data_IF_679647246938
#
_entry.id   IF_679647246938
#
_cell.length_a   1.000
_cell.length_b   1.000
_cell.length_c   1.000
_cell.angle_alpha   90.00
_cell.angle_beta   90.00
_cell.angle_gamma   90.00
#
_symmetry.space_group_name_H-M   'P 1'
#
loop_
_entity.id
_entity.type
_entity.pdbx_description
1 polymer ?
#
# COMPACT_ATOMS: atom_id res chain seq x y z
N UNK A 1 -1.65 15.08 -48.51
CA UNK A 1 -2.19 14.10 -47.78
C UNK A 1 -1.48 13.02 -46.82
N UNK A 2 -0.64 12.92 -46.76
CA UNK A 2 0.27 12.12 -45.92
C UNK A 2 0.70 13.43 -45.05
N UNK A 3 1.11 13.91 -45.23
CA UNK A 3 1.42 14.73 -44.02
C UNK A 3 0.74 15.16 -42.34
N UNK A 4 -1.01 15.20 -42.64
CA UNK A 4 -2.00 14.83 -41.91
C UNK A 4 -1.93 13.12 -40.96
N UNK A 5 -1.05 12.48 -41.76
CA UNK A 5 -1.53 11.02 -41.12
C UNK A 5 -0.47 11.17 -40.48
N UNK A 6 0.61 12.25 -40.75
CA UNK A 6 2.08 11.69 -39.64
C UNK A 6 2.02 12.58 -38.77
N UNK A 7 1.21 13.83 -39.03
CA UNK A 7 0.31 14.49 -38.07
C UNK A 7 -0.46 14.00 -36.70
N UNK A 8 -1.22 13.48 -36.93
CA UNK A 8 -2.34 12.08 -36.26
C UNK A 8 -1.65 11.39 -36.06
N UNK A 9 -0.35 10.37 -36.18
CA UNK A 9 -0.01 9.46 -35.65
C UNK A 9 1.07 10.14 -34.82
N UNK A 10 1.74 11.02 -35.03
CA UNK A 10 2.86 12.30 -33.78
C UNK A 10 1.97 12.23 -32.63
N UNK A 11 0.63 12.68 -32.73
CA UNK A 11 -0.34 13.54 -32.03
C UNK A 11 -0.65 11.97 -30.70
N UNK A 12 -1.18 10.87 -31.54
CA UNK A 12 -1.59 9.35 -30.81
C UNK A 12 -0.33 9.03 -30.62
N UNK A 13 0.63 8.81 -31.04
CA UNK A 13 2.13 8.34 -29.90
C UNK A 13 2.10 9.27 -29.00
N UNK A 14 1.92 10.61 -29.17
CA UNK A 14 2.31 11.69 -27.85
C UNK A 14 1.51 11.82 -26.58
N UNK A 15 0.07 11.15 -27.08
CA UNK A 15 -1.33 10.91 -25.81
C UNK A 15 -0.82 9.53 -25.17
N UNK A 16 -0.33 8.47 -25.91
CA UNK A 16 -0.09 7.78 -25.67
C UNK A 16 1.11 7.39 -24.26
N UNK A 17 2.25 8.11 -24.85
CA UNK A 17 3.26 8.20 -24.19
C UNK A 17 3.18 8.91 -22.24
N UNK A 18 2.25 10.37 -22.80
CA UNK A 18 1.71 11.10 -22.16
C UNK A 18 0.77 10.05 -20.62
N UNK A 19 -0.26 9.59 -21.48
CA UNK A 19 -1.19 8.18 -20.47
C UNK A 19 -0.25 7.29 -19.88
N UNK A 20 0.96 6.64 -20.58
CA UNK A 20 2.18 6.14 -19.65
C UNK A 20 2.69 6.75 -18.82
N UNK A 21 3.38 7.97 -18.61
CA UNK A 21 4.18 8.86 -17.60
C UNK A 21 3.30 9.11 -16.66
N UNK A 22 1.45 9.21 -16.63
CA UNK A 22 0.63 9.69 -15.78
C UNK A 22 0.20 8.71 -15.35
N UNK A 23 -0.26 7.30 -16.05
CA UNK A 23 -0.51 5.94 -14.92
C UNK A 23 0.62 5.32 -14.39
N UNK A 24 2.10 5.76 -15.20
CA UNK A 24 3.12 5.35 -14.29
C UNK A 24 3.57 6.17 -12.51
N UNK A 25 3.05 7.21 -13.19
CA UNK A 25 2.80 7.84 -11.35
C UNK A 25 1.87 7.70 -10.56
N UNK A 26 0.62 7.37 -11.43
CA UNK A 26 -0.78 7.19 -10.61
C UNK A 26 -0.85 5.84 -10.26
N UNK A 27 0.23 4.53 -10.14
CA UNK A 27 0.52 3.55 -8.91
C UNK A 27 0.57 4.45 -7.74
N UNK A 28 -0.23 4.47 -7.23
CA UNK A 28 -0.53 4.98 -5.43
C UNK A 28 0.48 4.03 -4.82
N UNK A 29 2.00 4.29 -4.64
CA UNK A 29 2.54 4.10 -3.58
C UNK A 29 1.90 3.46 -1.96
N UNK A 30 0.59 2.91 -2.56
CA UNK A 30 -0.09 1.94 -1.57
C UNK A 30 0.51 1.98 -0.42
N UNK A 31 1.95 1.11 -0.48
CA UNK A 31 2.95 0.35 0.32
C UNK A 31 3.83 1.65 1.01
N UNK A 32 4.03 2.87 0.85
CA UNK A 32 4.56 3.97 1.08
C UNK A 32 3.84 4.38 2.39
N UNK A 33 2.32 4.55 2.11
CA UNK A 33 1.50 5.35 3.22
C UNK A 33 1.04 5.12 4.17
N UNK A 34 1.19 3.27 4.16
CA UNK A 34 0.68 2.66 4.30
C UNK A 34 1.39 2.42 6.24
N UNK A 35 2.62 2.31 5.96
CA UNK A 35 3.80 1.90 6.62
C UNK A 35 4.61 3.25 7.20
N UNK A 36 4.45 3.21 8.42
CA UNK A 36 5.73 4.27 8.53
C UNK A 36 7.02 3.95 8.49
N UNK A 37 7.72 5.00 8.32
CA UNK A 37 9.19 4.63 8.07
C UNK A 37 10.06 3.97 9.39
N UNK A 38 9.66 3.82 10.51
CA UNK A 38 9.81 3.58 11.91
C UNK A 38 9.84 1.45 11.75
N UNK A 39 8.36 1.49 11.71
CA UNK A 39 8.00 0.35 10.88
C UNK A 39 8.73 -0.18 10.06
N UNK A 40 8.76 0.16 9.10
CA UNK A 40 9.81 -0.32 8.29
C UNK A 40 11.54 -0.53 9.03
N UNK A 41 12.22 0.53 8.87
CA UNK A 41 13.30 0.17 9.53
C UNK A 41 13.25 -0.81 10.74
N UNK A 42 12.07 -1.68 11.94
CA UNK A 42 12.09 -2.79 12.43
C UNK A 42 11.91 -4.18 11.60
N UNK A 43 10.95 -4.01 10.22
CA UNK A 43 11.10 -4.76 9.02
C UNK A 43 12.84 -5.30 8.25
N UNK A 44 13.19 -4.46 8.54
CA UNK A 44 13.87 -4.27 7.96
C UNK A 44 15.43 -4.83 9.09
N UNK A 45 15.33 -4.44 9.64
CA UNK A 45 16.11 -4.71 10.80
C UNK A 45 15.84 -6.90 11.22
N UNK A 46 14.49 -6.78 11.54
CA UNK A 46 14.36 -8.17 11.16
C UNK A 46 14.74 -9.11 10.22
N UNK A 47 14.77 -8.50 8.72
CA UNK A 47 14.78 -9.54 7.64
C UNK A 47 16.57 -9.56 7.83
N UNK A 48 17.53 -8.87 8.02
CA UNK A 48 18.64 -8.93 8.41
C UNK A 48 19.04 -9.90 9.58
N UNK A 49 18.09 -10.37 10.61
CA UNK A 49 18.39 -11.34 11.54
C UNK A 49 18.27 -12.40 11.64
N UNK A 50 19.77 -13.23 11.95
CA UNK A 50 19.91 -14.66 11.76
C UNK A 50 18.46 -14.92 12.84
N UNK A 51 17.43 -16.12 12.52
CA UNK A 51 16.45 -16.87 13.51
C UNK A 51 16.94 -17.77 14.59
N UNK A 52 18.06 -18.45 14.13
CA UNK A 52 18.63 -19.64 14.51
C UNK A 52 19.30 -19.02 15.79
N UNK A 53 20.27 -18.25 15.66
CA UNK A 53 21.28 -17.62 16.73
C UNK A 53 20.72 -16.99 17.59
N UNK A 54 19.85 -15.90 16.88
CA UNK A 54 18.76 -15.07 17.72
C UNK A 54 17.66 -15.44 18.24
N UNK A 55 17.09 -16.29 18.83
CA UNK A 55 15.79 -16.79 18.31
C UNK A 55 14.92 -16.11 19.50
N UNK A 56 15.23 -15.67 20.64
CA UNK A 56 14.48 -14.93 21.50
C UNK A 56 13.82 -13.66 21.00
N UNK A 57 15.04 -13.13 20.26
CA UNK A 57 15.08 -11.74 20.13
C UNK A 57 14.55 -11.62 18.60
N UNK A 58 14.73 -12.66 17.83
CA UNK A 58 13.95 -12.45 16.73
C UNK A 58 12.34 -12.78 16.98
N UNK A 59 11.84 -13.49 18.16
CA UNK A 59 10.70 -13.06 18.23
C UNK A 59 9.85 -12.66 19.07
N UNK A 60 10.83 -11.90 19.77
CA UNK A 60 10.11 -10.41 19.97
C UNK A 60 10.10 -9.33 19.15
N UNK A 61 11.59 -8.84 18.67
CA UNK A 61 11.19 -8.39 17.02
C UNK A 61 9.87 -8.51 16.06
N UNK A 62 9.72 -9.84 16.15
CA UNK A 62 8.84 -10.57 15.18
C UNK A 62 6.85 -9.71 15.41
N UNK A 63 7.00 -10.19 16.94
CA UNK A 63 5.91 -9.55 17.74
C UNK A 63 5.98 -8.08 17.62
N UNK A 64 6.83 -6.99 17.58
CA UNK A 64 6.57 -5.49 17.69
C UNK A 64 6.71 -5.78 16.23
N UNK A 65 6.99 -5.89 15.41
CA UNK A 65 6.49 -5.81 13.97
C UNK A 65 4.93 -6.04 13.34
N UNK A 66 4.60 -6.91 14.52
CA UNK A 66 3.20 -7.44 13.81
C UNK A 66 2.13 -6.14 14.81
N UNK A 67 2.61 -5.66 15.69
CA UNK A 67 1.75 -4.95 16.37
C UNK A 67 2.02 -3.41 15.82
N UNK A 68 3.20 -2.96 15.34
CA UNK A 68 3.46 -2.18 14.33
C UNK A 68 2.85 -1.93 13.40
N UNK A 69 2.94 -2.66 12.52
CA UNK A 69 1.63 -3.10 11.76
C UNK A 69 0.15 -2.76 11.25
N UNK A 70 -0.23 -3.22 12.99
CA UNK A 70 -1.55 -3.21 13.02
C UNK A 70 -2.06 -1.72 13.42
N UNK A 71 -1.06 -1.22 14.08
CA UNK A 71 -1.23 0.75 14.50
C UNK A 71 -1.16 1.00 13.18
N UNK A 72 -0.19 1.39 12.15
CA UNK A 72 -0.16 2.01 11.36
C UNK A 72 -1.54 1.62 10.46
N UNK A 73 -1.59 0.21 10.26
CA UNK A 73 -2.89 -0.14 9.43
C UNK A 73 -3.42 0.66 9.88
N UNK A 74 -4.42 0.46 11.46
CA UNK A 74 -5.72 1.17 11.85
C UNK A 74 -5.57 2.55 11.43
N UNK A 75 -4.56 3.40 12.18
CA UNK A 75 -4.38 4.82 11.53
C UNK A 75 -4.07 4.96 10.27
N UNK A 76 -3.94 4.12 9.24
CA UNK A 76 -4.52 4.52 7.22
C UNK A 76 -5.86 4.61 7.54
N UNK A 77 -6.53 3.08 7.99
CA UNK A 77 -7.85 3.47 7.55
C UNK A 77 -8.57 4.69 8.59
N UNK A 78 -7.98 4.67 9.60
CA UNK A 78 -9.02 5.81 10.34
C UNK A 78 -8.89 7.44 9.28
N UNK A 79 -7.33 7.68 8.97
CA UNK A 79 -7.30 8.72 8.13
C UNK A 79 -7.92 8.92 6.63
N UNK A 80 -7.93 7.56 5.85
CA UNK A 80 -9.07 7.32 4.63
C UNK A 80 -10.28 7.49 4.75
N UNK A 81 -10.81 7.23 6.06
CA UNK A 81 -12.57 7.47 6.57
C UNK A 81 -12.63 9.20 6.40
N UNK A 82 -12.12 9.39 7.31
CA UNK A 82 -11.54 10.96 7.25
C UNK A 82 -11.75 11.71 6.43
N UNK A 83 -10.70 11.78 5.81
CA UNK A 83 -10.97 12.07 4.21
C UNK A 83 -11.88 12.17 3.21
N UNK A 84 -12.19 10.55 3.24
CA UNK A 84 -13.32 10.26 2.92
C UNK A 84 -15.01 10.67 3.41
N UNK A 85 -15.15 11.11 5.03
CA UNK A 85 -16.11 11.87 5.12
C UNK A 85 -16.28 13.54 4.90
N UNK A 86 -15.03 14.10 5.03
CA UNK A 86 -14.62 15.36 4.37
C UNK A 86 -14.46 15.74 3.21
N UNK A 87 -14.33 15.17 2.21
CA UNK A 87 -14.27 15.02 0.82
C UNK A 87 -15.81 14.18 0.09
N UNK A 88 -16.72 13.82 1.12
CA UNK A 88 -18.30 13.65 1.15
C UNK A 88 -18.00 12.46 -0.55
N UNK A 89 -16.90 11.44 0.13
CA UNK A 89 -17.11 10.45 -0.85
C UNK A 89 -17.74 9.40 -0.15
N UNK A 90 -18.18 8.32 -0.60
CA UNK A 90 -19.03 7.09 0.03
C UNK A 90 -18.58 6.39 0.45
N UNK A 91 -18.62 6.54 1.93
CA UNK A 91 -17.79 5.42 3.16
C UNK A 91 -17.79 4.09 2.71
N UNK A 92 -19.10 3.69 2.22
CA UNK A 92 -19.47 2.43 1.89
C UNK A 92 -18.34 1.86 1.01
N UNK A 93 -18.07 2.86 0.09
CA UNK A 93 -16.96 2.05 -0.95
C UNK A 93 -15.78 2.20 -0.58
N UNK A 94 -15.07 3.01 0.41
CA UNK A 94 -13.79 3.38 0.85
C UNK A 94 -13.84 2.01 1.70
N UNK A 95 -14.69 2.22 2.29
CA UNK A 95 -14.74 0.51 3.57
C UNK A 95 -14.26 -0.80 2.67
N UNK A 96 -15.23 -0.58 1.41
CA UNK A 96 -14.85 -1.78 0.77
C UNK A 96 -13.50 -2.06 -0.04
N UNK A 97 -13.27 -1.24 -0.47
CA UNK A 97 -11.98 -1.07 -1.03
C UNK A 97 -10.60 -1.12 0.28
N UNK A 98 -11.11 -0.69 1.22
CA UNK A 98 -9.43 -1.11 2.39
C UNK A 98 -10.13 -2.63 3.11
N UNK A 99 -10.85 -2.86 2.75
CA UNK A 99 -11.05 -4.49 2.99
C UNK A 99 -10.28 -5.43 1.44
N UNK A 100 -10.46 -5.04 0.67
CA UNK A 100 -9.76 -5.48 -0.53
C UNK A 100 -8.43 -5.95 -0.85
N UNK A 101 -7.93 -4.49 -0.18
CA UNK A 101 -6.24 -4.36 0.46
C UNK A 101 -5.47 -4.62 1.57
N UNK A 102 -6.17 -5.48 2.12
CA UNK A 102 -5.49 -5.85 3.98
C UNK A 102 -4.02 -6.54 3.54
N UNK A 103 -3.48 -6.03 5.17
CA UNK A 103 -2.20 -6.56 4.57
C UNK A 103 -2.28 -8.62 5.67
N UNK A 104 -1.78 -9.61 4.46
CA UNK A 104 -1.83 -10.74 5.19
C UNK A 104 -1.17 -11.49 6.85
N UNK A 105 -0.21 -10.29 7.12
CA UNK A 105 0.20 -10.37 8.42
C UNK A 105 -0.72 -10.44 9.14
N UNK A 106 -1.49 -9.58 9.49
CA UNK A 106 -2.77 -8.73 10.23
C UNK A 106 -3.90 -9.87 10.23
N UNK A 107 -4.42 -10.19 11.85
CA UNK A 107 -5.13 -11.43 12.02
C UNK A 107 -6.88 -10.66 10.85
N UNK A 108 -7.88 -11.43 10.63
CA UNK A 108 -8.94 -10.92 10.35
C UNK A 108 -9.51 -10.11 11.46
N UNK A 109 -10.82 -9.65 11.40
CA UNK A 109 -11.35 -8.68 12.81
C UNK A 109 -12.12 -10.21 13.54
N UNK A 110 -12.42 -10.67 13.27
CA UNK A 110 -12.66 -12.70 13.57
C UNK A 110 -11.25 -12.94 14.79
N UNK A 111 -9.89 -12.44 14.57
CA UNK A 111 -9.14 -12.62 14.93
C UNK A 111 -8.44 -13.99 14.24
N UNK A 112 -9.14 -14.71 12.74
CA UNK A 112 -8.56 -15.82 11.79
C UNK A 112 -7.30 -15.53 11.55
N UNK A 113 -6.37 -15.95 11.13
CA UNK A 113 -5.18 -16.15 9.39
C UNK A 113 -6.09 -15.44 8.83
N UNK A 114 -5.43 -14.73 7.87
CA UNK A 114 -5.68 -14.26 6.11
C UNK A 114 -5.18 -15.63 5.85
N UNK A 115 -5.77 -16.52 5.23
CA UNK A 115 -5.07 -17.68 4.41
C UNK A 115 -4.95 -16.64 2.89
N UNK A 116 -3.62 -16.80 2.53
CA UNK A 116 -3.10 -16.43 1.40
C UNK A 116 -3.51 -17.25 0.41
#
# INVERSE_FOLDING_TARGET
>A
MVDDVNEDYTHLVGTIVKIRSECRAAAPNHAKRRISSSTRALLEKRRHMDQQENHLEYAVLSRLCRQRLAEDHANFVKSRLLDAAHSKRSLKMEKRALAEHRLPCLKAPDGSRCSS
#
